data_IF_806905917041
#
_entry.id   IF_806905917041
#
_cell.length_a   1.000
_cell.length_b   1.000
_cell.length_c   1.000
_cell.angle_alpha   90.00
_cell.angle_beta   90.00
_cell.angle_gamma   90.00
#
_symmetry.space_group_name_H-M   'P 1'
#
loop_
_entity.id
_entity.type
_entity.pdbx_description
1 polymer ?
#
# COMPACT_ATOMS: atom_id res chain seq x y z
N UNK A 1 -56.28 1.56 -2.57
CA UNK A 1 -55.92 1.05 -3.59
C UNK A 1 -54.88 2.09 -4.07
N UNK A 2 -54.17 2.06 -3.76
CA UNK A 2 -52.69 2.74 -4.02
C UNK A 2 -51.53 2.09 -3.96
N UNK A 3 -50.98 0.91 -5.02
CA UNK A 3 -50.08 0.68 -5.35
C UNK A 3 -49.18 1.68 -5.95
N UNK A 4 -48.24 1.89 -4.82
CA UNK A 4 -46.76 2.26 -4.66
C UNK A 4 -45.78 1.50 -5.73
N UNK A 5 -45.47 2.10 -7.14
CA UNK A 5 -44.42 1.15 -8.07
C UNK A 5 -43.24 1.99 -7.31
N UNK A 6 -42.23 1.05 -6.39
CA UNK A 6 -40.98 1.39 -6.21
C UNK A 6 -40.12 1.18 -7.53
N UNK A 7 -39.63 2.40 -8.18
CA UNK A 7 -38.82 2.11 -9.02
C UNK A 7 -37.14 1.83 -8.64
N UNK A 8 -36.84 0.72 -8.27
CA UNK A 8 -35.64 -0.22 -8.01
C UNK A 8 -34.84 1.29 -8.74
N UNK A 9 -34.10 1.82 -7.98
CA UNK A 9 -32.61 3.04 -8.63
C UNK A 9 -31.37 1.75 -8.75
N UNK A 10 -31.07 1.59 -10.20
CA UNK A 10 -30.06 0.91 -10.66
C UNK A 10 -28.65 1.43 -9.54
N UNK A 11 -28.33 1.06 -8.91
CA UNK A 11 -26.41 0.87 -8.10
C UNK A 11 -25.83 1.26 -8.92
N UNK A 12 -25.17 2.67 -9.05
CA UNK A 12 -24.27 3.32 -9.76
C UNK A 12 -23.35 1.99 -10.12
N UNK A 13 -22.77 1.69 -11.33
CA UNK A 13 -21.73 0.83 -11.94
C UNK A 13 -20.37 1.29 -11.01
N UNK A 14 -19.59 0.15 -10.68
CA UNK A 14 -18.85 -0.07 -9.73
C UNK A 14 -17.68 0.61 -10.74
N UNK A 15 -17.04 1.25 -10.45
CA UNK A 15 -15.61 1.87 -11.51
C UNK A 15 -14.56 0.98 -11.20
N UNK A 16 -14.64 0.24 -10.56
CA UNK A 16 -14.00 -1.49 -9.82
C UNK A 16 -13.12 -1.37 -11.54
N UNK A 17 -12.03 -1.36 -11.32
CA UNK A 17 -11.14 -1.97 -12.37
C UNK A 17 -11.92 -3.54 -13.17
N UNK A 18 -12.14 -3.35 -14.71
CA UNK A 18 -12.57 -4.58 -14.84
C UNK A 18 -11.51 -5.85 -14.67
N UNK A 19 -11.55 -6.64 -13.46
CA UNK A 19 -10.26 -7.30 -13.34
C UNK A 19 -10.03 -8.21 -14.82
N UNK A 20 -8.75 -8.52 -14.94
CA UNK A 20 -8.23 -8.68 -16.03
C UNK A 20 -8.78 -10.50 -16.50
N UNK A 21 -10.31 -9.89 -17.59
CA UNK A 21 -10.70 -11.44 -17.30
C UNK A 21 -9.83 -12.14 -19.16
N UNK A 22 -8.35 -11.79 -18.71
CA UNK A 22 -7.69 -12.36 -19.62
C UNK A 22 -6.02 -13.09 -19.12
N UNK A 23 -6.80 -14.27 -18.54
CA UNK A 23 -5.73 -15.27 -17.98
C UNK A 23 -4.49 -15.73 -18.89
N UNK A 24 -5.33 -15.46 -20.61
CA UNK A 24 -3.90 -15.73 -21.85
C UNK A 24 -3.14 -15.02 -21.53
N UNK A 25 -3.03 -13.81 -20.99
CA UNK A 25 -1.63 -12.87 -21.15
C UNK A 25 -0.81 -13.37 -20.25
N UNK A 26 -0.84 -14.06 -18.88
CA UNK A 26 -0.38 -14.51 -17.91
C UNK A 26 0.69 -15.71 -17.75
N UNK A 27 -0.05 -16.45 -18.83
CA UNK A 27 0.54 -18.00 -18.82
C UNK A 27 2.20 -18.10 -19.27
N UNK A 28 2.73 -16.92 -20.03
CA UNK A 28 4.36 -16.83 -19.92
C UNK A 28 5.05 -15.81 -19.62
N UNK A 29 5.14 -15.94 -18.20
CA UNK A 29 5.56 -14.82 -17.28
C UNK A 29 6.86 -15.16 -17.07
N UNK A 30 7.67 -16.73 -17.05
CA UNK A 30 8.59 -17.17 -16.91
C UNK A 30 10.12 -17.05 -17.73
N UNK A 31 9.43 -16.71 -18.85
CA UNK A 31 10.11 -15.98 -19.79
C UNK A 31 10.24 -14.71 -20.47
N UNK A 32 9.89 -13.55 -19.31
CA UNK A 32 10.24 -12.64 -19.93
C UNK A 32 11.29 -11.59 -19.31
N UNK A 33 11.85 -10.80 -20.36
CA UNK A 33 13.04 -10.16 -20.36
C UNK A 33 12.62 -9.08 -18.46
N UNK A 34 13.31 -8.37 -17.91
CA UNK A 34 12.93 -7.76 -16.53
C UNK A 34 12.37 -6.86 -17.19
N UNK A 35 12.98 -6.21 -18.47
CA UNK A 35 12.24 -5.04 -18.98
C UNK A 35 10.64 -5.45 -18.94
N UNK A 36 10.12 -6.39 -19.68
CA UNK A 36 8.74 -7.12 -19.99
C UNK A 36 8.14 -7.03 -18.85
N UNK A 37 8.85 -7.63 -17.78
CA UNK A 37 8.46 -8.21 -16.76
C UNK A 37 7.68 -6.73 -15.78
N UNK A 38 8.55 -5.29 -15.76
CA UNK A 38 8.37 -4.34 -15.27
C UNK A 38 7.34 -3.28 -15.84
N UNK A 39 7.05 -3.47 -17.39
CA UNK A 39 5.59 -2.98 -18.30
C UNK A 39 4.75 -3.82 -18.21
N UNK A 40 4.99 -4.68 -17.58
CA UNK A 40 3.59 -5.45 -17.45
C UNK A 40 3.00 -5.06 -15.72
N UNK A 41 3.93 -5.18 -14.91
CA UNK A 41 3.87 -4.98 -13.56
C UNK A 41 2.89 -2.84 -13.11
N UNK A 42 3.90 -2.07 -14.21
CA UNK A 42 3.34 -1.02 -14.60
C UNK A 42 1.70 -1.03 -15.06
N UNK A 43 1.43 -1.90 -15.92
CA UNK A 43 0.23 -1.71 -16.74
C UNK A 43 -0.79 -2.49 -15.37
N UNK A 44 -0.57 -3.37 -15.07
CA UNK A 44 -1.26 -3.82 -13.69
C UNK A 44 -1.37 -2.79 -12.74
N UNK A 45 -0.67 -2.30 -12.05
CA UNK A 45 -0.82 -1.10 -11.15
C UNK A 45 -1.22 0.63 -12.02
N UNK A 46 -1.53 0.60 -12.86
CA UNK A 46 -2.23 1.71 -13.85
C UNK A 46 -3.55 1.53 -13.07
N UNK A 47 -3.94 0.46 -13.35
CA UNK A 47 -5.63 0.20 -13.00
C UNK A 47 -6.08 0.52 -11.06
N UNK A 48 -5.54 0.60 -10.38
CA UNK A 48 -5.03 0.92 -8.77
C UNK A 48 -4.44 2.54 -8.75
N UNK A 49 -4.16 2.68 -9.91
CA UNK A 49 -3.67 4.72 -9.56
C UNK A 49 -4.41 5.26 -9.77
N UNK A 50 -4.54 6.19 -8.28
CA UNK A 50 -5.31 7.61 -8.68
C UNK A 50 -4.96 8.62 -8.72
N UNK A 51 -4.47 9.37 -9.78
CA UNK A 51 -3.74 10.48 -10.25
C UNK A 51 -4.56 11.75 -10.12
N UNK A 52 -6.59 11.61 -9.86
CA UNK A 52 -7.23 12.69 -9.73
C UNK A 52 -7.57 12.93 -8.16
N UNK A 53 -6.97 13.45 -7.51
CA UNK A 53 -7.68 13.35 -5.94
C UNK A 53 -8.35 14.40 -5.60
N UNK A 54 -8.58 14.94 -6.71
CA UNK A 54 -9.78 16.23 -6.31
C UNK A 54 -11.04 15.68 -6.59
N UNK A 55 -11.02 14.57 -7.36
CA UNK A 55 -12.50 13.43 -8.11
C UNK A 55 -11.89 12.64 -7.58
N UNK A 56 -11.66 12.15 -6.46
CA UNK A 56 -11.05 10.96 -6.04
C UNK A 56 -12.73 10.54 -4.37
N UNK A 57 -13.70 10.03 -4.93
CA UNK A 57 -14.51 9.18 -3.89
C UNK A 57 -14.36 7.74 -3.33
N UNK A 58 -14.30 8.03 -2.20
CA UNK A 58 -13.53 6.59 -1.56
C UNK A 58 -15.06 5.25 -1.85
N UNK A 59 -16.36 6.07 -1.26
CA UNK A 59 -17.50 5.45 -1.68
C UNK A 59 -17.65 4.98 -3.45
N UNK A 60 -17.03 5.04 -4.35
CA UNK A 60 -16.71 4.47 -5.65
C UNK A 60 -16.25 3.44 -6.19
N UNK A 61 -15.37 2.93 -4.57
CA UNK A 61 -13.95 1.89 -4.48
C UNK A 61 -14.67 0.94 -3.74
N UNK A 62 -14.54 -0.18 -4.42
CA UNK A 62 -14.51 -1.51 -3.56
C UNK A 62 -13.55 -1.80 -2.72
N UNK A 63 -13.83 -1.84 -1.39
CA UNK A 63 -12.27 -2.27 -0.38
C UNK A 63 -12.61 -3.66 -0.47
N UNK A 64 -13.50 -4.41 -0.40
CA UNK A 64 -13.62 -5.76 -0.28
C UNK A 64 -13.35 -6.41 -2.04
N UNK A 65 -12.16 -6.10 -2.95
CA UNK A 65 -11.79 -7.36 -3.65
C UNK A 65 -11.78 -8.47 -3.15
N UNK A 66 -12.62 -9.19 -3.02
CA UNK A 66 -12.80 -10.62 -3.11
C UNK A 66 -12.84 -11.00 -4.31
N UNK A 67 -11.44 -11.62 -4.86
CA UNK A 67 -11.22 -12.63 -6.37
C UNK A 67 -12.40 -14.09 -5.64
N UNK A 68 -13.82 -13.86 -6.06
CA UNK A 68 -14.71 -15.52 -6.37
C UNK A 68 -13.41 -16.32 -7.03
N UNK A 69 -12.34 -16.70 -6.46
CA UNK A 69 -11.22 -17.48 -7.14
C UNK A 69 -11.80 -18.45 -6.61
N UNK A 70 -11.69 -19.48 -8.33
CA UNK A 70 -11.41 -20.93 -8.68
C UNK A 70 -9.70 -21.40 -8.31
N UNK A 71 -9.38 -22.60 -7.86
CA UNK A 71 -7.66 -22.95 -8.03
C UNK A 71 -7.10 -22.30 -8.74
N UNK A 72 -7.55 -22.09 -9.78
CA UNK A 72 -6.67 -21.47 -10.92
C UNK A 72 -6.21 -20.08 -11.06
N UNK A 73 -7.11 -19.09 -10.33
CA UNK A 73 -7.41 -17.64 -9.71
C UNK A 73 -6.08 -17.43 -9.30
N UNK A 74 -5.64 -18.32 -7.62
CA UNK A 74 -5.35 -18.54 -6.80
C UNK A 74 -4.06 -18.40 -7.38
N UNK A 75 -4.02 -19.28 -7.92
CA UNK A 75 -2.27 -19.76 -8.68
C UNK A 75 -1.68 -18.41 -9.54
N UNK A 76 -3.06 -18.11 -10.09
CA UNK A 76 -2.74 -16.49 -10.99
C UNK A 76 -2.21 -15.61 -10.14
N UNK A 77 -2.95 -15.18 -8.86
CA UNK A 77 -2.71 -13.82 -7.98
C UNK A 77 -1.03 -14.10 -6.82
N UNK A 78 -0.82 -15.65 -7.04
CA UNK A 78 0.19 -15.92 -6.47
C UNK A 78 1.78 -15.58 -7.25
N UNK A 79 1.54 -16.10 -8.66
CA UNK A 79 2.54 -15.63 -9.68
C UNK A 79 2.90 -14.30 -10.16
N UNK A 80 1.34 -13.44 -10.05
CA UNK A 80 1.17 -12.18 -10.18
C UNK A 80 2.13 -11.50 -9.14
N UNK A 81 1.95 -11.78 -7.81
CA UNK A 81 2.91 -11.48 -6.53
C UNK A 81 4.13 -11.60 -6.74
N UNK A 82 4.45 -12.39 -7.08
CA UNK A 82 5.65 -12.85 -7.37
C UNK A 82 6.57 -12.25 -8.37
N UNK A 83 6.09 -11.98 -9.24
CA UNK A 83 6.39 -11.14 -10.26
C UNK A 83 6.77 -9.23 -9.95
N UNK A 84 5.85 -9.30 -9.14
CA UNK A 84 5.81 -7.56 -8.56
C UNK A 84 6.90 -7.50 -7.82
N UNK A 85 7.01 -8.95 -6.80
CA UNK A 85 8.58 -8.90 -5.99
C UNK A 85 9.36 -8.74 -6.73
N UNK A 86 9.90 -9.32 -7.57
CA UNK A 86 11.14 -9.30 -8.91
C UNK A 86 11.40 -8.39 -8.96
N UNK A 87 9.89 -8.01 -9.87
CA UNK A 87 10.22 -5.80 -10.11
C UNK A 87 11.09 -5.24 -9.30
N UNK A 88 10.16 -5.10 -7.95
CA UNK A 88 10.38 -4.65 -6.78
C UNK A 88 11.99 -4.87 -6.19
N UNK A 89 12.45 -6.09 -6.54
CA UNK A 89 14.11 -6.45 -6.33
C UNK A 89 14.90 -5.75 -7.28
N UNK A 90 14.28 -5.48 -8.32
CA UNK A 90 15.23 -5.08 -9.10
C UNK A 90 15.61 -3.43 -9.44
N UNK A 91 14.01 -3.01 -9.36
CA UNK A 91 13.93 -1.56 -9.01
C UNK A 91 14.56 -1.02 -8.17
N UNK A 92 14.42 -1.80 -6.55
CA UNK A 92 15.70 -1.25 -5.31
C UNK A 92 16.83 -1.44 -5.84
N UNK A 93 17.39 -2.52 -6.44
CA UNK A 93 19.20 -2.50 -6.78
C UNK A 93 19.50 -1.12 -7.97
N UNK A 94 18.76 -1.01 -8.85
CA UNK A 94 19.12 0.29 -9.56
C UNK A 94 18.80 1.40 -8.83
N UNK A 95 17.81 1.90 -7.49
CA UNK A 95 17.77 3.08 -6.56
C UNK A 95 18.89 3.01 -5.75
N UNK A 96 19.49 1.75 -5.14
CA UNK A 96 20.60 1.65 -4.73
C UNK A 96 21.63 1.75 -5.43
N UNK A 97 22.10 1.56 -6.62
CA UNK A 97 23.40 1.86 -7.42
C UNK A 97 23.11 3.21 -7.55
N UNK A 98 22.06 3.89 -7.96
CA UNK A 98 21.72 5.43 -8.26
C UNK A 98 22.26 6.49 -6.82
N UNK A 99 21.88 6.16 -5.99
CA UNK A 99 22.23 6.56 -4.93
C UNK A 99 22.11 8.32 -4.35
N UNK A 100 20.82 8.62 -5.38
CA UNK A 100 20.35 10.21 -5.49
C UNK A 100 19.07 10.16 -4.89
N UNK A 101 18.31 9.41 -4.53
CA UNK A 101 17.12 8.97 -4.51
C UNK A 101 16.51 8.06 -2.78
N UNK A 102 15.68 8.64 -2.19
CA UNK A 102 15.25 7.31 -1.45
C UNK A 102 13.52 7.44 -1.43
N UNK A 103 13.11 5.91 -1.17
CA UNK A 103 11.80 6.25 -1.20
C UNK A 103 11.37 5.74 0.25
N UNK A 104 10.05 6.04 0.85
CA UNK A 104 9.64 5.99 1.86
C UNK A 104 7.95 5.35 1.63
N UNK A 105 8.33 4.15 2.25
CA UNK A 105 6.51 3.54 2.04
C UNK A 105 6.19 3.54 3.49
N UNK A 106 4.81 3.97 3.57
CA UNK A 106 3.96 4.46 4.79
C UNK A 106 2.92 3.46 5.07
N UNK A 107 2.84 2.68 6.00
CA UNK A 107 1.71 1.74 6.20
C UNK A 107 1.00 1.94 7.20
N UNK A 108 -0.01 2.62 6.91
CA UNK A 108 -1.19 3.22 7.74
C UNK A 108 -2.56 2.81 8.06
N UNK A 109 -2.68 1.68 9.17
CA UNK A 109 -4.20 0.97 9.25
C UNK A 109 -4.43 0.48 10.36
N UNK A 110 -5.74 0.37 10.61
CA UNK A 110 -6.33 -0.02 12.01
C UNK A 110 -5.95 -1.32 12.69
N UNK A 111 -5.92 -1.87 13.64
CA UNK A 111 -4.91 -3.09 14.59
C UNK A 111 -5.84 -4.24 13.16
N UNK A 112 -5.14 -5.22 13.31
CA UNK A 112 -5.47 -6.25 12.50
C UNK A 112 -5.88 -5.69 11.25
N UNK A 113 -5.52 -4.60 10.39
CA UNK A 113 -5.91 -5.08 8.86
C UNK A 113 -4.87 -4.98 8.15
N UNK A 114 -3.90 -6.04 8.64
CA UNK A 114 -3.24 -7.04 7.84
C UNK A 114 -1.84 -6.11 7.10
N UNK A 115 -1.63 -4.53 7.55
CA UNK A 115 -0.03 -4.19 7.17
C UNK A 115 1.00 -4.77 7.48
N UNK A 116 1.23 -5.58 8.35
CA UNK A 116 2.36 -6.53 8.89
C UNK A 116 2.48 -7.92 7.82
N UNK A 117 1.30 -7.96 7.62
CA UNK A 117 1.10 -9.01 6.62
C UNK A 117 1.82 -8.82 4.79
N UNK A 118 1.32 -7.40 4.43
CA UNK A 118 1.05 -7.05 3.41
C UNK A 118 2.79 -6.67 2.91
N UNK A 119 3.68 -5.75 3.99
CA UNK A 119 5.15 -5.42 4.66
C UNK A 119 5.92 -7.04 4.13
N UNK A 120 5.45 -7.82 5.00
CA UNK A 120 6.27 -9.12 4.99
C UNK A 120 6.08 -9.58 3.90
N UNK A 121 4.86 -9.93 2.72
CA UNK A 121 4.58 -10.47 1.53
C UNK A 121 5.37 -9.67 0.38
N UNK A 122 5.07 -8.23 0.17
CA UNK A 122 5.65 -6.90 -0.69
C UNK A 122 7.11 -7.27 -0.70
N UNK A 123 7.72 -7.16 0.65
CA UNK A 123 9.48 -6.78 0.54
C UNK A 123 9.96 -8.07 0.83
N UNK A 124 9.56 -9.30 0.76
CA UNK A 124 10.15 -10.87 0.87
C UNK A 124 11.56 -10.83 -0.23
N UNK A 125 11.17 -10.36 -1.38
CA UNK A 125 12.34 -10.71 -2.19
C UNK A 125 13.41 -9.39 -2.67
N UNK A 126 13.29 -8.43 -1.46
CA UNK A 126 14.40 -7.33 -1.55
C UNK A 126 15.14 -7.18 -0.61
N UNK A 127 16.21 -7.00 -1.10
CA UNK A 127 17.52 -7.03 -0.69
C UNK A 127 17.58 -6.10 0.68
N UNK A 128 17.78 -6.63 1.96
CA UNK A 128 17.56 -6.37 3.38
C UNK A 128 18.65 -5.31 3.41
N UNK A 129 19.50 -5.11 3.24
CA UNK A 129 21.05 -4.31 2.98
C UNK A 129 20.19 -2.82 2.18
N UNK A 130 19.83 -2.84 1.42
CA UNK A 130 18.82 -1.40 0.73
C UNK A 130 17.20 -1.16 1.14
N UNK A 131 16.92 -1.58 2.70
CA UNK A 131 15.58 -1.43 3.21
C UNK A 131 15.95 -1.05 4.78
N UNK A 132 15.28 -0.24 5.19
CA UNK A 132 15.19 0.28 6.69
C UNK A 132 13.40 0.37 7.04
N UNK A 133 13.50 -0.92 7.74
CA UNK A 133 12.14 -0.88 8.54
C UNK A 133 11.83 -0.50 10.10
N UNK A 134 11.53 0.48 10.15
CA UNK A 134 10.98 1.70 11.27
C UNK A 134 9.36 1.65 12.23
N UNK A 135 9.12 0.56 12.90
CA UNK A 135 8.02 0.54 13.72
C UNK A 135 7.49 1.61 15.15
N UNK A 136 6.38 2.03 14.55
CA UNK A 136 6.53 3.36 15.51
C UNK A 136 5.28 2.66 16.36
N UNK A 137 5.82 2.75 17.69
CA UNK A 137 4.84 2.29 18.81
C UNK A 137 3.86 3.58 19.25
N UNK A 138 3.76 3.51 20.64
CA UNK A 138 3.16 4.88 21.45
C UNK A 138 5.09 5.16 21.66
N UNK A 139 4.78 6.44 21.55
CA UNK A 139 5.49 7.61 22.16
C UNK A 139 6.42 6.97 23.47
N UNK A 140 7.71 7.07 23.22
CA UNK A 140 8.69 7.31 24.36
C UNK A 140 8.74 8.29 25.25
N UNK A 141 9.03 8.64 26.68
CA UNK A 141 9.35 9.87 27.11
C UNK A 141 9.77 10.57 26.75
N UNK A 142 10.98 10.28 25.75
CA UNK A 142 12.19 11.42 25.16
C UNK A 142 11.51 11.47 23.52
N UNK A 143 10.72 10.91 23.15
CA UNK A 143 9.68 11.15 21.86
C UNK A 143 8.52 12.11 22.34
N UNK A 144 7.96 12.41 23.82
CA UNK A 144 7.17 13.29 24.28
C UNK A 144 7.85 14.70 24.18
N UNK A 145 8.94 14.37 24.66
CA UNK A 145 9.34 15.97 24.90
C UNK A 145 10.13 16.62 23.51
N UNK A 146 9.78 15.89 22.46
CA UNK A 146 9.69 16.58 21.12
C UNK A 146 8.56 17.05 20.43
N UNK A 147 8.91 17.64 19.27
CA UNK A 147 7.76 18.03 18.17
C UNK A 147 7.28 16.08 17.56
N UNK A 148 6.23 16.38 17.55
CA UNK A 148 5.34 14.31 16.67
C UNK A 148 6.33 13.96 15.72
N UNK A 149 6.76 15.04 15.04
CA UNK A 149 7.44 14.58 13.59
C UNK A 149 9.23 14.16 14.00
N UNK A 150 9.69 14.53 15.12
CA UNK A 150 10.79 14.26 15.28
C UNK A 150 11.29 12.70 15.31
N UNK A 151 10.97 12.28 15.96
CA UNK A 151 10.91 10.50 15.89
C UNK A 151 10.37 10.01 14.55
N UNK A 152 9.67 10.56 13.75
CA UNK A 152 9.62 9.97 12.35
C UNK A 152 11.14 10.40 11.57
N UNK A 153 11.26 11.97 11.76
CA UNK A 153 12.39 12.42 11.03
C UNK A 153 13.96 11.80 11.21
N UNK A 154 13.96 11.18 12.64
CA UNK A 154 15.38 10.29 12.92
C UNK A 154 15.55 9.08 11.84
N UNK A 155 14.46 8.66 11.87
CA UNK A 155 14.04 7.28 10.33
C UNK A 155 14.19 7.42 9.29
N UNK A 156 13.57 8.62 8.92
CA UNK A 156 13.81 8.90 7.40
C UNK A 156 15.00 7.80 6.72
N UNK A 157 14.88 7.76 5.15
CA UNK A 157 15.96 6.73 4.63
C UNK A 157 17.05 7.37 4.17
N UNK A 158 18.16 6.84 4.30
CA UNK A 158 19.07 7.38 2.99
C UNK A 158 18.97 7.65 1.96
N UNK A 159 19.82 8.26 1.09
CA UNK A 159 19.79 7.86 -0.31
C UNK A 159 20.08 6.14 -0.75
N UNK A 160 19.50 6.07 -1.65
CA UNK A 160 19.46 4.54 -2.72
C UNK A 160 18.90 3.92 -1.43
N UNK A 161 17.95 4.06 -0.48
CA UNK A 161 17.27 3.37 0.31
C UNK A 161 15.95 2.99 0.55
N UNK A 162 15.46 2.22 0.14
CA UNK A 162 13.62 2.01 0.74
C UNK A 162 13.37 1.80 2.27
N UNK A 163 12.76 3.22 2.81
CA UNK A 163 12.42 3.02 4.43
C UNK A 163 11.06 2.49 4.46
N UNK A 164 10.62 1.68 5.42
CA UNK A 164 9.64 1.51 5.84
C UNK A 164 8.72 1.60 6.89
N UNK A 165 7.90 2.44 7.04
CA UNK A 165 7.18 2.91 7.99
C UNK A 165 6.18 1.99 8.55
N UNK A 166 6.21 1.11 9.41
CA UNK A 166 4.93 0.41 10.03
C UNK A 166 4.20 1.20 10.96
N UNK A 167 3.16 1.90 10.76
CA UNK A 167 2.72 3.00 11.24
C UNK A 167 3.50 4.33 11.08
N UNK A 168 2.91 5.55 11.35
CA UNK A 168 3.96 6.36 11.32
C UNK A 168 3.61 7.83 12.20
N UNK A 169 3.88 8.75 11.91
CA UNK A 169 3.63 10.69 12.25
C UNK A 169 1.52 10.59 12.05
N UNK A 170 1.31 9.77 10.93
CA UNK A 170 -0.48 9.85 10.91
C UNK A 170 -0.99 8.98 12.00
N UNK A 171 -0.53 8.53 13.10
CA UNK A 171 -1.06 7.94 14.46
C UNK A 171 -1.74 9.06 14.95
N UNK A 172 -0.85 9.99 14.78
CA UNK A 172 -0.94 11.35 15.56
C UNK A 172 -2.17 12.16 15.71
N UNK A 173 -2.32 12.21 13.77
CA UNK A 173 -3.27 13.02 13.00
C UNK A 173 -4.91 12.25 12.86
N UNK A 174 -4.75 11.19 12.51
CA UNK A 174 -5.91 10.06 12.77
C UNK A 174 -5.94 9.01 13.73
N UNK A 175 -5.89 8.88 14.78
CA UNK A 175 -5.88 8.72 16.18
C UNK A 175 -6.27 9.44 17.44
N UNK A 176 -4.63 9.49 17.95
CA UNK A 176 -4.39 11.02 18.62
C UNK A 176 -5.58 12.17 18.72
N UNK A 177 -5.57 12.71 17.99
CA UNK A 177 -6.04 13.75 17.70
C UNK A 177 -7.80 13.82 17.40
N UNK A 178 -7.82 12.97 17.39
CA UNK A 178 -9.47 12.60 17.74
C UNK A 178 -9.66 11.94 19.19
N UNK A 179 -8.89 11.49 19.75
CA UNK A 179 -9.38 10.95 20.94
C UNK A 179 -8.75 11.78 21.85
N UNK A 180 -9.41 12.73 23.19
CA UNK A 180 -9.08 13.41 23.65
C UNK A 180 -8.03 13.07 24.56
N UNK A 181 -8.45 11.97 25.42
CA UNK A 181 -7.59 11.47 26.30
C UNK A 181 -6.11 10.77 26.10
N UNK A 182 -5.78 10.82 24.45
CA UNK A 182 -4.85 10.99 23.86
C UNK A 182 -3.96 11.64 23.88
N UNK A 183 -4.49 12.46 23.22
CA UNK A 183 -4.39 14.14 23.26
C UNK A 183 -3.67 14.66 24.27
N UNK A 184 -4.51 14.90 25.59
CA UNK A 184 -4.07 15.15 27.08
C UNK A 184 -2.48 14.75 27.48
N UNK A 185 -2.52 13.22 26.99
CA UNK A 185 -1.20 12.43 27.05
C UNK A 185 0.02 12.97 26.35
N UNK A 186 -0.17 13.60 25.09
CA UNK A 186 0.96 14.09 24.24
C UNK A 186 2.07 15.53 25.09
N UNK A 187 1.72 16.08 25.85
CA UNK A 187 2.38 17.05 26.16
C UNK A 187 2.63 18.42 25.68
N UNK A 188 0.78 18.11 24.42
CA UNK A 188 1.02 19.65 23.66
C UNK A 188 0.65 21.06 24.30
N UNK A 189 1.52 22.02 23.99
CA UNK A 189 1.11 23.23 24.97
C UNK A 189 -0.02 23.70 24.09
#
# INVERSE_FOLDING_TARGET
NMSRNMKKSKSPENPNPKIIKSTSNLKNFKNLSPKERMERTKKFSEEYRITEGNSFELKKYNTDISFDTDAEDKSLVTETLQLGVEALATMQDILYAQDKWSVLLIFQAMDAAGKDGAIKHVMSGVNPQGCQVSSFKAPSSEELDHDFLWRCQKHLPERGRIGIFNRSYYEEVLVVRVHEQLLQSQKLA
#
